data_IF_496313583703
#
_entry.id   IF_496313583703
#
_cell.length_a   1.000
_cell.length_b   1.000
_cell.length_c   1.000
_cell.angle_alpha   90.00
_cell.angle_beta   90.00
_cell.angle_gamma   90.00
#
_symmetry.space_group_name_H-M   'P 1'
#
loop_
_entity.id
_entity.type
_entity.pdbx_description
1 polymer ?
#
# COMPACT_ATOMS: atom_id res chain seq x y z
N UNK A 1 -15.92 -10.25 14.45
CA UNK A 1 -14.84 -9.92 12.98
C UNK A 1 -13.92 -9.41 12.32
N UNK A 2 -13.11 -9.09 10.95
CA UNK A 2 -12.02 -8.54 10.77
C UNK A 2 -12.21 -6.83 10.41
N UNK A 3 -11.82 -6.33 11.14
CA UNK A 3 -11.99 -4.68 11.30
C UNK A 3 -10.99 -4.36 10.07
N UNK A 4 -11.02 -4.01 8.82
CA UNK A 4 -10.29 -3.28 7.83
C UNK A 4 -10.37 -1.87 7.59
N UNK A 5 -9.22 -1.54 8.01
CA UNK A 5 -9.19 0.30 7.91
C UNK A 5 -7.29 0.16 6.87
N UNK A 6 -7.81 1.90 5.87
CA UNK A 6 -6.87 2.27 5.32
C UNK A 6 -6.26 2.79 5.71
N UNK A 7 -4.89 3.57 5.72
CA UNK A 7 -4.03 4.56 6.55
C UNK A 7 -2.96 4.85 5.51
N UNK A 8 -2.85 6.69 6.02
CA UNK A 8 -1.17 6.77 5.34
C UNK A 8 0.31 6.17 5.39
N UNK A 9 1.06 5.96 4.63
CA UNK A 9 2.18 6.01 5.65
C UNK A 9 3.07 6.51 6.99
N UNK A 10 2.94 7.62 6.77
CA UNK A 10 3.15 8.20 8.37
C UNK A 10 2.13 7.78 9.30
N UNK A 11 0.63 7.60 9.13
CA UNK A 11 0.13 7.07 10.21
C UNK A 11 0.34 5.78 10.78
N UNK A 12 0.88 4.50 9.61
CA UNK A 12 1.58 3.33 9.84
C UNK A 12 2.81 3.54 10.62
N UNK A 13 3.78 4.36 10.31
CA UNK A 13 5.31 4.56 11.04
C UNK A 13 5.38 4.85 11.82
N UNK A 14 4.08 5.50 12.78
CA UNK A 14 3.43 6.15 14.24
C UNK A 14 3.78 4.57 14.93
N UNK A 15 5.02 4.59 15.97
CA UNK A 15 4.96 3.84 16.54
C UNK A 15 3.60 2.93 17.46
N UNK A 16 2.86 4.60 17.89
CA UNK A 16 1.91 4.08 18.62
C UNK A 16 0.32 3.94 17.85
N UNK A 17 0.84 3.88 16.55
CA UNK A 17 -0.34 3.04 15.90
C UNK A 17 -1.39 1.98 16.16
N UNK A 18 -0.16 1.29 16.16
CA UNK A 18 -0.34 -0.65 16.62
C UNK A 18 -1.44 -0.36 18.48
N UNK A 19 -0.61 0.29 19.27
CA UNK A 19 -1.45 0.69 20.31
C UNK A 19 -3.00 1.01 20.07
N UNK A 20 -3.36 1.76 19.53
CA UNK A 20 -4.46 2.58 18.89
C UNK A 20 -5.31 1.68 18.38
N UNK A 21 -5.07 0.90 17.22
CA UNK A 21 -5.44 -0.27 16.88
C UNK A 21 -4.77 -1.85 16.84
N UNK A 22 -4.62 -2.40 17.49
CA UNK A 22 -4.11 -3.51 17.66
C UNK A 22 -4.36 -4.65 16.86
N UNK A 23 -6.33 -4.63 16.96
CA UNK A 23 -6.49 -5.58 15.86
C UNK A 23 -6.98 -5.80 14.66
N UNK A 24 -6.81 -4.27 14.53
CA UNK A 24 -7.37 -3.79 12.91
C UNK A 24 -6.66 -4.72 11.58
N UNK A 25 -6.60 -5.01 10.48
CA UNK A 25 -6.44 -5.23 9.44
C UNK A 25 -6.04 -3.84 8.17
N UNK A 26 -4.64 -3.23 8.63
CA UNK A 26 -4.30 -2.14 8.41
C UNK A 26 -3.55 -2.24 6.64
N UNK A 27 -4.10 -1.22 6.09
CA UNK A 27 -3.42 -1.53 4.61
C UNK A 27 -3.32 0.28 4.26
N UNK A 28 -1.69 0.47 4.45
CA UNK A 28 -1.33 1.36 4.36
C UNK A 28 -1.20 1.48 2.84
N UNK A 29 -1.51 2.99 2.32
CA UNK A 29 -1.58 3.39 0.94
C UNK A 29 -1.31 5.04 1.31
N UNK A 30 -0.25 5.61 0.20
CA UNK A 30 -0.36 6.90 -0.20
C UNK A 30 0.65 6.90 -1.46
N UNK A 31 0.23 8.28 -2.06
CA UNK A 31 0.26 8.87 -3.63
C UNK A 31 1.83 8.75 -3.62
N UNK A 32 2.93 7.93 -2.48
CA UNK A 32 4.36 8.20 -3.47
C UNK A 32 4.48 6.80 -4.21
N UNK A 33 3.88 5.87 -4.75
CA UNK A 33 3.95 5.27 -6.11
C UNK A 33 3.50 6.72 -7.37
N UNK A 34 3.73 8.00 -6.74
CA UNK A 34 3.68 8.89 -7.55
C UNK A 34 4.28 8.64 -9.28
N UNK A 35 4.08 8.03 -9.99
CA UNK A 35 4.68 8.26 -11.76
C UNK A 35 5.95 7.74 -11.50
N UNK A 36 5.85 6.47 -12.07
CA UNK A 36 7.66 6.01 -11.75
C UNK A 36 8.43 5.49 -11.43
N UNK A 37 7.98 4.96 -10.07
CA UNK A 37 8.20 4.22 -9.37
C UNK A 37 8.76 2.32 -9.74
N UNK A 38 9.72 1.73 -9.36
CA UNK A 38 10.04 0.75 -10.14
C UNK A 38 9.98 -0.11 -9.09
N UNK A 39 9.71 -1.65 -9.93
CA UNK A 39 9.42 -2.82 -8.88
C UNK A 39 10.26 -3.25 -7.96
N UNK A 40 11.35 -2.79 -7.64
CA UNK A 40 12.13 -2.96 -6.70
C UNK A 40 12.23 -1.67 -5.91
N UNK A 41 11.39 -0.59 -6.29
CA UNK A 41 11.63 0.43 -5.19
C UNK A 41 9.77 0.25 -4.41
N UNK A 42 9.66 -0.44 -4.78
CA UNK A 42 7.94 -0.75 -4.36
C UNK A 42 8.40 -1.71 -3.41
N UNK A 43 8.94 -2.51 -3.97
CA UNK A 43 9.41 -4.12 -3.00
C UNK A 43 10.17 -3.40 -1.58
N UNK A 44 10.66 -2.32 -1.51
CA UNK A 44 11.77 -1.85 -0.96
C UNK A 44 10.71 -0.87 0.16
N UNK A 45 9.93 -0.14 -0.76
CA UNK A 45 8.39 0.66 0.54
C UNK A 45 8.11 -0.64 1.49
N UNK A 46 7.11 -2.06 0.53
CA UNK A 46 6.71 -2.67 1.01
C UNK A 46 7.34 -4.05 2.38
N UNK A 47 8.83 -3.40 2.34
CA UNK A 47 9.45 -4.42 3.12
C UNK A 47 9.71 -3.19 4.63
N UNK A 48 9.12 -2.02 4.13
CA UNK A 48 9.61 -1.25 5.24
C UNK A 48 8.27 -0.93 5.78
N UNK A 49 6.90 -0.92 5.15
CA UNK A 49 5.66 -1.33 5.90
C UNK A 49 5.52 -2.60 6.50
N UNK A 50 6.01 -3.33 6.00
CA UNK A 50 5.95 -4.75 6.39
C UNK A 50 7.29 -4.68 8.02
N UNK A 51 7.56 -4.22 8.24
CA UNK A 51 8.59 -3.84 9.53
C UNK A 51 7.57 -3.14 10.25
N UNK A 52 7.07 -1.85 10.29
CA UNK A 52 6.23 -1.31 10.39
C UNK A 52 5.01 -2.11 11.16
N UNK A 53 4.61 -3.29 10.89
CA UNK A 53 3.61 -4.22 11.44
C UNK A 53 2.72 -3.62 10.07
N UNK A 54 2.33 -3.10 9.02
CA UNK A 54 1.26 -3.53 7.80
C UNK A 54 0.86 -4.54 7.46
N UNK A 55 -0.20 -4.69 7.30
CA UNK A 55 -1.08 -6.44 7.06
C UNK A 55 -1.09 -6.28 5.33
N UNK A 56 -1.49 -5.06 4.77
CA UNK A 56 -0.94 -5.34 3.21
C UNK A 56 -0.19 -4.14 3.02
N UNK A 57 -0.33 -3.79 1.61
CA UNK A 57 -0.02 -2.71 0.93
C UNK A 57 -0.71 -2.38 -0.23
N UNK A 58 -1.65 -1.19 -0.20
CA UNK A 58 -2.22 -0.58 -1.18
C UNK A 58 -1.06 -0.10 -2.30
N UNK A 59 -1.39 -0.72 -3.69
CA UNK A 59 -0.36 -0.91 -4.53
C UNK A 59 -1.35 -1.29 -6.22
N UNK A 60 -1.20 -0.09 -7.25
CA UNK A 60 -1.86 0.36 -8.29
C UNK A 60 -1.27 -0.47 -9.55
N UNK A 61 -0.11 -0.31 -9.03
CA UNK A 61 1.38 -1.26 -10.26
C UNK A 61 1.13 -2.52 -10.93
N UNK A 62 1.27 -2.72 -11.73
CA UNK A 62 1.54 -3.72 -12.62
C UNK A 62 0.91 -4.88 -11.75
N UNK A 63 0.70 -6.00 -12.89
CA UNK A 63 0.60 -7.40 -12.50
C UNK A 63 2.17 -8.10 -12.37
N UNK A 64 2.71 -7.54 -12.76
CA UNK A 64 4.52 -8.00 -13.14
C UNK A 64 4.89 -7.77 -11.39
N UNK A 65 4.45 -6.26 -11.08
CA UNK A 65 5.31 -6.24 -9.92
C UNK A 65 4.82 -6.73 -8.62
N UNK A 66 2.84 -6.54 -9.08
CA UNK A 66 1.92 -7.42 -7.65
C UNK A 66 2.64 -8.86 -7.51
N UNK A 67 2.87 -9.12 -8.71
CA UNK A 67 3.87 -10.66 -8.68
C UNK A 67 4.99 -11.08 -7.84
N UNK A 68 5.37 -9.82 -8.52
CA UNK A 68 7.08 -9.89 -7.30
C UNK A 68 6.84 -9.66 -5.61
N UNK A 69 6.31 -8.48 -5.60
CA UNK A 69 5.39 -8.60 -3.68
C UNK A 69 5.13 -9.91 -3.36
N UNK A 70 3.73 -10.83 -3.76
CA UNK A 70 3.39 -11.73 -3.71
C UNK A 70 4.13 -12.98 -3.61
N UNK A 71 5.39 -13.07 -4.51
CA UNK A 71 6.67 -13.62 -4.00
C UNK A 71 7.64 -13.95 -3.19
N UNK A 72 7.46 -12.39 -2.32
CA UNK A 72 8.34 -12.20 -1.45
C UNK A 72 7.31 -11.96 0.05
N UNK A 73 6.36 -13.03 -0.15
CA UNK A 73 5.18 -12.74 1.04
C UNK A 73 4.60 -11.69 1.51
N UNK A 74 4.49 -10.46 0.73
CA UNK A 74 3.51 -9.03 0.72
C UNK A 74 2.18 -9.49 0.50
N UNK A 75 1.48 -9.15 1.50
CA UNK A 75 -0.17 -9.46 0.76
C UNK A 75 -0.10 -7.78 0.35
N UNK A 76 -0.96 -7.66 -0.72
CA UNK A 76 -1.55 -6.37 -1.60
C UNK A 76 -3.26 -6.45 -1.59
N UNK A 77 -3.48 -5.05 -1.56
CA UNK A 77 -4.75 -4.66 -2.12
C UNK A 77 -4.15 -3.73 -3.38
N UNK A 78 -5.00 -4.22 -4.17
CA UNK A 78 -4.72 -4.20 -5.48
C UNK A 78 -5.97 -2.74 -6.12
N UNK A 79 -5.58 -1.78 -7.06
CA UNK A 79 -6.51 -0.74 -7.24
C UNK A 79 -6.98 -0.76 -9.04
N UNK A 80 -7.65 -1.19 -9.41
CA UNK A 80 -7.88 -1.44 -11.30
C UNK A 80 -8.87 0.21 -11.01
N UNK A 81 -9.49 0.61 -12.56
CA UNK A 81 -10.20 0.90 -13.14
C UNK A 81 -9.41 2.63 -12.86
N UNK A 82 -10.68 3.72 -11.82
CA UNK A 82 -10.45 5.26 -11.54
C UNK A 82 -9.51 4.96 -10.22
N UNK A 83 -7.94 4.97 -10.77
CA UNK A 83 -7.15 5.47 -9.72
C UNK A 83 -6.80 6.68 -9.56
N UNK A 84 -6.60 7.62 -8.84
CA UNK A 84 -6.62 8.48 -8.29
C UNK A 84 -5.34 9.25 -8.88
N UNK A 85 -3.83 9.01 -9.06
CA UNK A 85 -2.90 8.84 -9.30
C UNK A 85 -2.83 9.32 -10.62
N UNK A 86 -3.47 8.44 -11.28
CA UNK A 86 -4.00 8.80 -13.04
C UNK A 86 -4.58 9.63 -13.58
N UNK A 87 -5.59 10.59 -12.67
CA UNK A 87 -7.07 11.15 -12.74
C UNK A 87 -6.65 11.93 -14.21
N UNK A 88 -5.82 11.98 -14.85
CA UNK A 88 -5.47 12.80 -16.16
C UNK A 88 -5.96 11.85 -17.14
N UNK A 89 -5.74 10.48 -16.96
CA UNK A 89 -6.66 9.74 -18.24
C UNK A 89 -7.89 10.06 -18.27
N UNK A 90 -8.83 10.22 -17.08
CA UNK A 90 -9.97 10.53 -16.92
C UNK A 90 -10.27 11.86 -17.23
N UNK A 91 -9.66 12.66 -17.34
CA UNK A 91 -9.81 14.39 -17.23
C UNK A 91 -9.95 14.72 -16.14
N UNK A 92 -9.54 14.37 -14.93
CA UNK A 92 -10.29 14.51 -13.49
C UNK A 92 -11.19 13.50 -12.42
N UNK A 93 -11.50 13.77 -10.71
CA UNK A 93 -12.66 13.05 -10.97
C UNK A 93 -13.44 14.41 -10.62
#
# INVERSE_FOLDING_TARGET
GIDIISVTYDLIFDPRFRDAAPTCFAIPGDEQAKMGATTDDILRTAVKLRAASADAMYCSASLQTIRRLRDEHIPVCGHVGLVPAHATWTGGF
#
